data_IF_434906315282
#
_entry.id   IF_434906315282
#
_cell.length_a   1.000
_cell.length_b   1.000
_cell.length_c   1.000
_cell.angle_alpha   90.00
_cell.angle_beta   90.00
_cell.angle_gamma   90.00
#
_symmetry.space_group_name_H-M   'P 1'
#
loop_
_entity.id
_entity.type
_entity.pdbx_description
1 polymer ?
#
# COMPACT_ATOMS: atom_id res chain seq x y z
N UNK A 1 38.47 12.21 -35.67
CA UNK A 1 37.70 12.85 -36.17
C UNK A 1 36.53 11.88 -37.13
N UNK A 2 35.64 11.37 -36.33
CA UNK A 2 34.56 10.73 -36.83
C UNK A 2 33.70 11.47 -37.54
N UNK A 3 33.23 11.90 -39.07
CA UNK A 3 32.43 12.52 -39.70
C UNK A 3 31.03 11.65 -39.49
N UNK A 4 30.18 12.83 -38.58
CA UNK A 4 28.44 12.41 -38.53
C UNK A 4 27.99 13.08 -39.83
N UNK A 5 27.81 11.73 -40.75
CA UNK A 5 27.01 12.21 -41.57
C UNK A 5 25.82 12.05 -41.32
N UNK A 6 25.00 13.61 -41.57
CA UNK A 6 23.43 14.13 -41.36
C UNK A 6 22.65 13.89 -42.84
N UNK A 7 22.40 12.87 -43.03
CA UNK A 7 21.48 12.72 -43.97
C UNK A 7 20.47 12.66 -43.60
N UNK A 8 19.75 14.15 -44.58
CA UNK A 8 18.14 14.60 -43.94
C UNK A 8 17.99 13.53 -45.10
N UNK A 9 17.48 12.25 -44.68
CA UNK A 9 16.15 11.14 -45.30
C UNK A 9 14.87 11.80 -44.65
N UNK A 10 14.23 11.42 -45.80
CA UNK A 10 13.11 12.01 -45.31
C UNK A 10 12.35 10.96 -45.12
N UNK A 11 11.93 10.89 -43.70
CA UNK A 11 10.98 9.88 -43.20
C UNK A 11 9.54 9.91 -43.49
N UNK A 12 8.98 8.75 -44.20
CA UNK A 12 7.97 9.02 -44.47
C UNK A 12 7.06 8.18 -43.30
N UNK A 13 6.16 9.14 -42.93
CA UNK A 13 5.33 9.40 -41.85
C UNK A 13 4.39 7.93 -41.99
N UNK A 14 4.41 7.55 -42.58
CA UNK A 14 3.15 6.44 -43.45
C UNK A 14 3.92 4.73 -43.32
N UNK A 15 5.57 4.73 -43.59
CA UNK A 15 5.49 4.04 -43.36
C UNK A 15 6.23 4.09 -41.92
N UNK A 16 5.52 2.47 -41.10
CA UNK A 16 5.79 2.60 -39.09
C UNK A 16 7.09 1.65 -39.90
N UNK A 17 7.73 0.92 -40.09
CA UNK A 17 8.85 0.47 -40.73
C UNK A 17 9.76 1.28 -40.57
N UNK A 18 10.01 1.99 -41.61
CA UNK A 18 10.98 3.10 -41.70
C UNK A 18 10.82 4.71 -40.52
N UNK A 19 10.02 4.75 -40.16
CA UNK A 19 10.05 5.54 -38.60
C UNK A 19 10.87 4.72 -37.87
N UNK A 20 10.30 3.38 -37.04
CA UNK A 20 10.96 2.41 -36.21
C UNK A 20 12.75 2.73 -36.66
N UNK A 21 13.25 2.24 -37.33
CA UNK A 21 14.67 1.94 -37.64
C UNK A 21 15.51 3.59 -38.00
N UNK A 22 14.65 4.77 -38.18
CA UNK A 22 15.11 5.70 -37.84
C UNK A 22 15.64 5.95 -36.26
N UNK A 23 14.86 5.16 -35.83
CA UNK A 23 14.72 5.60 -33.76
C UNK A 23 16.18 5.72 -33.38
N UNK A 24 16.51 5.74 -32.41
CA UNK A 24 17.84 5.28 -31.75
C UNK A 24 17.34 4.54 -30.48
N UNK A 25 18.07 3.93 -30.31
CA UNK A 25 17.97 3.00 -29.18
C UNK A 25 17.47 3.28 -27.38
N UNK A 26 17.79 4.95 -26.93
CA UNK A 26 17.52 5.47 -26.44
C UNK A 26 16.17 6.00 -26.87
N UNK A 27 15.50 6.65 -27.57
CA UNK A 27 14.26 6.87 -28.35
C UNK A 27 13.36 5.64 -28.23
N UNK A 28 13.89 4.36 -28.57
CA UNK A 28 13.18 3.02 -28.74
C UNK A 28 12.39 2.69 -27.11
N UNK A 29 13.39 3.07 -26.31
CA UNK A 29 13.65 3.12 -24.79
C UNK A 29 12.12 3.93 -24.05
N UNK A 30 12.23 5.25 -24.51
CA UNK A 30 11.58 6.22 -24.13
C UNK A 30 10.16 5.84 -25.03
N UNK A 31 9.95 5.78 -25.94
CA UNK A 31 8.71 5.14 -26.48
C UNK A 31 8.27 3.74 -25.87
N UNK A 32 8.77 2.68 -25.68
CA UNK A 32 8.30 1.80 -24.77
C UNK A 32 7.63 1.92 -23.29
N UNK A 33 8.05 3.20 -22.41
CA UNK A 33 7.77 3.56 -21.38
C UNK A 33 6.60 4.32 -21.55
N UNK A 34 6.00 4.60 -22.60
CA UNK A 34 4.43 4.96 -23.32
C UNK A 34 3.53 4.22 -23.41
N UNK A 35 4.30 2.68 -23.41
CA UNK A 35 3.71 1.57 -23.93
C UNK A 35 2.43 1.58 -22.68
N UNK A 36 1.02 0.97 -22.56
CA UNK A 36 0.19 0.84 -21.33
C UNK A 36 0.31 -1.05 -20.86
N UNK A 37 1.10 -0.94 -19.46
CA UNK A 37 1.69 -2.55 -19.35
C UNK A 37 0.33 -3.08 -19.69
N UNK A 38 -0.58 -3.05 -19.22
CA UNK A 38 -2.16 -3.53 -19.53
C UNK A 38 -2.72 -4.24 -20.98
N UNK A 39 -2.12 -3.42 -22.10
CA UNK A 39 -1.94 -3.56 -23.70
C UNK A 39 -2.12 -4.96 -23.55
N UNK A 40 -3.60 -5.07 -24.24
CA UNK A 40 -3.97 -6.71 -24.79
C UNK A 40 -3.12 -7.60 -25.78
N UNK A 41 -2.54 -6.98 -26.45
CA UNK A 41 -1.10 -7.59 -27.67
C UNK A 41 0.10 -7.79 -26.44
N UNK A 42 0.34 -7.42 -25.54
CA UNK A 42 2.03 -6.88 -24.70
C UNK A 42 1.79 -8.54 -24.23
N UNK A 43 3.02 -9.56 -24.16
CA UNK A 43 2.91 -10.50 -23.61
C UNK A 43 3.34 -10.19 -22.22
N UNK A 44 2.96 -10.92 -21.02
CA UNK A 44 3.53 -10.51 -19.89
C UNK A 44 5.23 -10.08 -19.37
N UNK A 45 5.91 -10.96 -20.24
CA UNK A 45 7.52 -10.21 -19.82
C UNK A 45 7.41 -9.01 -20.57
N UNK A 46 6.59 -8.35 -21.04
CA UNK A 46 7.06 -7.07 -21.54
C UNK A 46 6.29 -5.91 -21.08
N UNK A 47 5.44 -6.41 -20.25
CA UNK A 47 4.98 -6.04 -19.39
C UNK A 47 5.67 -4.38 -18.65
N UNK A 48 6.51 -5.07 -17.58
CA UNK A 48 7.31 -4.33 -17.10
C UNK A 48 8.88 -4.27 -17.82
N UNK A 49 9.20 -2.83 -17.87
CA UNK A 49 10.27 -1.72 -18.30
C UNK A 49 11.33 -2.74 -17.60
N UNK A 50 11.94 -3.04 -16.10
CA UNK A 50 12.77 -3.43 -15.58
C UNK A 50 13.81 -4.39 -16.45
N UNK A 51 14.77 -3.83 -16.85
CA UNK A 51 15.54 -4.85 -17.88
C UNK A 51 16.80 -5.11 -17.36
N UNK A 52 17.67 -6.32 -16.98
CA UNK A 52 19.00 -6.19 -16.27
C UNK A 52 19.65 -6.37 -17.56
N UNK A 53 20.98 -5.64 -17.72
CA UNK A 53 21.71 -5.87 -18.76
C UNK A 53 22.90 -6.30 -18.32
N UNK A 54 23.23 -6.68 -16.67
CA UNK A 54 24.06 -7.36 -16.35
C UNK A 54 24.02 -8.47 -16.29
N UNK A 55 24.94 -9.41 -15.96
CA UNK A 55 25.54 -10.87 -16.64
C UNK A 55 24.79 -11.63 -14.94
N UNK A 56 24.89 -12.65 -15.02
CA UNK A 56 24.16 -13.31 -13.72
C UNK A 56 25.51 -13.60 -12.93
N UNK A 57 25.80 -13.07 -11.66
CA UNK A 57 27.00 -12.91 -10.55
C UNK A 57 27.13 -14.15 -9.95
N UNK A 58 26.41 -15.32 -9.96
CA UNK A 58 26.23 -17.10 -9.36
C UNK A 58 25.80 -16.70 -8.04
N UNK A 59 25.98 -17.18 -7.63
CA UNK A 59 25.62 -17.50 -6.27
C UNK A 59 25.94 -16.62 -5.36
N UNK A 60 24.94 -16.19 -4.20
CA UNK A 60 24.99 -14.76 -3.52
C UNK A 60 26.36 -14.78 -2.81
N UNK A 61 26.96 -14.21 -2.37
CA UNK A 61 28.39 -14.61 -1.04
C UNK A 61 28.05 -12.95 -1.07
N UNK A 62 27.33 -13.49 0.45
CA UNK A 62 27.60 -11.48 1.47
C UNK A 62 28.72 -11.35 1.29
N UNK A 63 30.04 -11.68 1.42
CA UNK A 63 31.47 -11.76 1.94
C UNK A 63 31.82 -10.21 1.08
N UNK A 64 31.55 -11.14 -0.08
CA UNK A 64 32.03 -9.92 -0.98
C UNK A 64 31.11 -8.61 -1.15
N UNK A 65 29.94 -8.77 -0.78
CA UNK A 65 28.85 -7.80 -1.04
C UNK A 65 29.40 -6.49 0.40
N UNK A 66 29.59 -6.98 1.00
CA UNK A 66 30.41 -6.29 2.62
C UNK A 66 31.56 -5.76 2.31
N UNK A 67 32.06 -6.04 1.31
CA UNK A 67 33.77 -5.93 1.31
C UNK A 67 33.32 -4.72 0.40
N UNK A 68 32.12 -4.61 -0.63
CA UNK A 68 32.26 -3.52 -1.73
C UNK A 68 31.49 -2.33 -0.81
N UNK A 69 30.46 -2.69 -0.07
CA UNK A 69 29.95 -1.73 0.36
C UNK A 69 30.71 -0.75 1.40
N UNK A 70 31.51 -1.56 2.31
CA UNK A 70 32.30 -1.03 3.06
C UNK A 70 33.29 0.14 2.28
N UNK A 71 34.08 -0.36 0.93
CA UNK A 71 34.83 0.18 0.17
C UNK A 71 34.45 1.71 -0.34
N UNK A 72 33.10 1.12 -0.43
CA UNK A 72 32.47 2.21 -1.22
C UNK A 72 31.75 3.43 -0.14
N UNK A 73 31.28 2.86 1.24
CA UNK A 73 31.61 4.31 2.02
C UNK A 73 32.55 4.85 2.50
N UNK A 74 33.99 3.93 2.72
CA UNK A 74 35.38 4.64 2.66
C UNK A 74 35.53 5.58 1.41
N UNK A 75 35.04 5.25 0.44
CA UNK A 75 35.44 6.25 -0.84
C UNK A 75 34.40 7.20 -1.04
N UNK A 76 33.43 7.37 -0.47
CA UNK A 76 32.43 8.30 -0.41
C UNK A 76 32.76 9.63 0.52
N UNK A 77 33.07 10.86 -0.31
CA UNK A 77 33.73 11.99 0.16
C UNK A 77 32.10 12.84 1.04
N UNK A 78 32.58 13.23 2.14
CA UNK A 78 31.71 13.88 2.98
C UNK A 78 31.42 15.12 2.03
N UNK A 79 30.12 15.67 1.96
CA UNK A 79 29.76 16.72 1.79
C UNK A 79 30.42 17.81 2.27
N UNK A 80 29.97 19.30 0.90
CA UNK A 80 30.82 20.44 1.65
C UNK A 80 29.63 21.25 2.64
N UNK A 81 29.90 21.02 3.97
CA UNK A 81 29.19 21.72 4.68
C UNK A 81 29.70 23.30 4.66
N UNK A 82 28.89 24.11 4.10
CA UNK A 82 28.74 25.74 3.70
C UNK A 82 28.73 26.34 5.07
N UNK A 83 28.01 25.76 5.88
CA UNK A 83 28.46 26.91 7.49
C UNK A 83 28.18 25.41 8.37
N UNK A 84 29.39 24.69 9.55
CA UNK A 84 29.50 23.81 10.21
C UNK A 84 28.35 24.29 11.35
N UNK A 85 28.25 23.43 11.97
CA UNK A 85 27.23 23.78 13.29
C UNK A 85 28.17 23.73 14.35
N UNK A 86 27.93 24.83 15.09
CA UNK A 86 28.25 25.06 16.26
C UNK A 86 27.75 24.42 17.60
N UNK A 87 27.75 23.93 18.35
CA UNK A 87 27.50 23.57 19.30
C UNK A 87 26.65 24.84 20.57
N UNK A 88 25.62 24.72 21.11
CA UNK A 88 25.20 26.05 21.79
C UNK A 88 24.68 27.19 21.08
N UNK A 89 24.73 27.52 19.41
CA UNK A 89 24.12 28.94 19.04
C UNK A 89 22.97 28.74 18.98
N UNK A 90 22.45 29.29 19.71
CA UNK A 90 20.95 29.64 19.22
C UNK A 90 20.51 31.17 18.41
N UNK A 91 20.30 30.87 17.20
CA UNK A 91 20.03 31.71 16.17
C UNK A 91 18.69 32.57 16.31
N UNK A 92 17.64 31.92 17.23
CA UNK A 92 16.58 32.60 17.37
C UNK A 92 15.91 33.22 18.95
N UNK A 93 15.34 33.76 19.40
CA UNK A 93 14.90 34.12 20.56
C UNK A 93 14.02 32.77 21.29
N UNK A 94 14.85 32.49 22.32
CA UNK A 94 14.40 31.49 23.02
C UNK A 94 12.99 31.73 23.67
N UNK A 95 11.60 30.83 23.10
CA UNK A 95 10.62 31.75 23.09
C UNK A 95 9.95 31.04 24.75
N UNK A 96 9.70 33.08 25.36
CA UNK A 96 9.22 32.76 26.55
C UNK A 96 7.59 32.57 26.60
N UNK A 97 6.84 31.51 27.43
CA UNK A 97 5.26 31.31 27.50
C UNK A 97 5.00 32.83 27.97
N UNK A 98 4.20 33.17 27.01
CA UNK A 98 3.34 34.03 27.53
C UNK A 98 2.52 33.92 28.91
N UNK A 99 2.72 34.35 29.86
CA UNK A 99 1.75 34.21 30.89
C UNK A 99 0.27 34.01 30.55
N UNK A 100 -0.12 33.14 31.10
CA UNK A 100 -1.85 32.69 30.68
C UNK A 100 -2.54 33.41 31.78
N UNK A 101 -2.71 34.58 31.11
CA UNK A 101 -3.81 35.34 32.21
C UNK A 101 -4.85 34.38 32.50
N UNK A 102 -5.30 33.70 33.04
CA UNK A 102 -6.28 32.75 33.50
C UNK A 102 -7.18 33.14 32.67
N UNK A 103 -8.21 32.52 31.97
CA UNK A 103 -9.54 33.19 31.31
C UNK A 103 -10.29 33.85 32.19
N UNK A 104 -10.45 35.02 32.06
CA UNK A 104 -11.88 35.62 32.86
C UNK A 104 -13.13 34.57 32.38
N UNK A 105 -12.97 33.42 32.60
CA UNK A 105 -14.28 32.83 32.56
C UNK A 105 -15.66 33.85 32.41
N UNK A 106 -15.75 34.47 31.46
CA UNK A 106 -17.25 34.76 30.65
C UNK A 106 -18.05 33.54 31.10
N UNK A 107 -18.99 33.91 32.39
CA UNK A 107 -19.64 32.57 32.84
C UNK A 107 -21.16 32.49 31.93
N UNK A 108 -20.97 32.58 30.34
CA UNK A 108 -21.92 32.46 29.63
C UNK A 108 -21.52 31.88 28.68
N UNK A 109 -21.22 31.04 27.83
CA UNK A 109 -21.43 29.94 27.32
C UNK A 109 -22.20 29.09 28.28
N UNK A 110 -23.94 29.71 27.92
CA UNK A 110 -24.89 29.35 28.75
C UNK A 110 -25.24 27.71 27.88
N UNK A 111 -24.47 26.45 28.05
CA UNK A 111 -24.55 25.37 27.51
C UNK A 111 -25.97 24.72 28.22
N UNK A 112 -26.94 25.30 27.75
CA UNK A 112 -28.63 24.98 28.31
C UNK A 112 -28.13 23.25 28.54
N UNK A 113 -28.04 22.57 29.53
CA UNK A 113 -28.45 21.43 30.04
C UNK A 113 -29.96 20.88 29.40
N UNK A 114 -29.75 19.90 27.98
CA UNK A 114 -30.77 19.22 28.07
C UNK A 114 -30.90 17.67 28.30
N UNK A 115 -31.97 17.24 28.68
CA UNK A 115 -32.39 16.26 28.59
C UNK A 115 -31.76 15.25 27.88
N UNK A 116 -30.80 14.93 27.09
CA UNK A 116 -29.72 13.99 26.47
C UNK A 116 -29.16 14.07 27.19
N UNK A 117 -27.94 15.38 27.41
CA UNK A 117 -27.00 15.15 28.82
C UNK A 117 -27.18 14.27 29.95
N UNK A 118 -28.46 14.27 30.57
CA UNK A 118 -27.86 13.39 31.44
C UNK A 118 -28.66 11.91 30.64
N UNK A 119 -29.30 11.99 29.70
CA UNK A 119 -28.71 10.43 29.32
C UNK A 119 -27.81 9.74 28.97
N UNK A 120 -26.89 11.13 28.21
CA UNK A 120 -25.68 10.57 27.82
C UNK A 120 -24.52 10.69 28.46
N UNK A 121 -24.71 11.10 30.36
CA UNK A 121 -23.83 11.25 31.11
C UNK A 121 -24.18 9.25 32.18
N UNK A 122 -25.54 8.71 31.88
CA UNK A 122 -25.67 7.82 32.68
C UNK A 122 -26.02 6.73 31.64
N UNK A 123 -25.01 6.77 30.49
CA UNK A 123 -25.42 6.08 28.94
C UNK A 123 -24.20 5.09 29.52
N UNK A 124 -24.58 3.36 29.40
CA UNK A 124 -23.31 2.64 29.44
C UNK A 124 -22.47 2.68 28.18
N UNK A 125 -21.23 2.64 28.61
CA UNK A 125 -20.21 2.23 27.05
C UNK A 125 -20.95 1.79 25.69
N UNK A 126 -21.74 0.75 26.38
CA UNK A 126 -22.46 -0.09 24.98
C UNK A 126 -23.17 0.51 24.50
N UNK A 127 -24.36 1.02 25.09
CA UNK A 127 -25.21 2.11 24.64
C UNK A 127 -24.59 3.39 23.82
N UNK A 128 -23.49 3.98 24.35
CA UNK A 128 -22.93 4.69 23.49
C UNK A 128 -22.62 4.70 22.28
N UNK A 129 -22.23 3.26 22.23
CA UNK A 129 -21.43 2.68 20.77
C UNK A 129 -22.45 2.59 19.70
N UNK A 130 -23.71 1.95 20.54
CA UNK A 130 -24.78 1.17 19.48
C UNK A 130 -25.64 2.92 19.17
N UNK A 131 -25.77 3.92 19.73
CA UNK A 131 -26.07 5.20 19.25
C UNK A 131 -25.12 5.87 18.21
N UNK A 132 -23.67 5.57 18.31
CA UNK A 132 -22.94 6.01 17.14
C UNK A 132 -22.98 5.24 15.90
N UNK A 133 -23.02 3.74 16.45
CA UNK A 133 -23.33 3.14 15.34
C UNK A 133 -24.89 3.42 14.36
N UNK A 134 -25.82 3.76 14.96
CA UNK A 134 -26.96 4.11 14.32
C UNK A 134 -27.28 5.63 13.75
N UNK A 135 -26.78 6.46 14.37
CA UNK A 135 -26.05 7.51 13.90
C UNK A 135 -25.21 7.41 12.70
N UNK A 136 -24.38 7.14 12.58
CA UNK A 136 -23.21 6.49 11.51
C UNK A 136 -22.03 7.10 11.90
N UNK A 137 -21.91 7.57 12.97
CA UNK A 137 -20.71 8.09 13.74
C UNK A 137 -19.26 6.86 13.59
N UNK A 138 -18.85 6.69 12.88
CA UNK A 138 -17.87 5.65 12.60
C UNK A 138 -16.87 5.78 13.23
N UNK A 139 -16.38 7.48 13.20
CA UNK A 139 -15.20 8.16 13.78
C UNK A 139 -15.14 7.73 15.39
N UNK A 140 -15.87 7.43 16.12
CA UNK A 140 -16.03 7.11 17.64
C UNK A 140 -15.81 5.76 17.62
N UNK A 141 -15.97 4.53 16.61
CA UNK A 141 -15.86 3.55 17.03
C UNK A 141 -15.37 2.45 16.02
N UNK A 142 -14.82 1.53 16.51
CA UNK A 142 -13.49 0.30 15.97
C UNK A 142 -14.44 -0.01 14.55
N UNK A 143 -13.98 -0.84 13.63
CA UNK A 143 -14.51 -1.62 12.81
C UNK A 143 -15.07 -2.64 13.27
N UNK A 144 -14.68 -3.68 14.04
CA UNK A 144 -15.12 -4.83 14.74
C UNK A 144 -16.47 -3.97 15.52
N UNK A 145 -16.55 -2.81 16.27
CA UNK A 145 -17.71 -2.69 16.75
C UNK A 145 -18.66 -2.14 15.84
N UNK A 146 -18.32 -1.69 15.23
CA UNK A 146 -19.30 -1.07 13.63
C UNK A 146 -20.31 -2.25 13.37
N UNK A 147 -19.36 -3.16 12.56
CA UNK A 147 -19.70 -4.52 12.22
C UNK A 147 -20.61 -5.06 13.38
N UNK A 148 -20.27 -5.33 14.58
CA UNK A 148 -21.17 -6.22 15.45
C UNK A 148 -22.56 -5.09 15.39
N UNK A 149 -22.42 -4.10 15.52
CA UNK A 149 -23.53 -3.33 15.64
C UNK A 149 -24.83 -3.09 14.58
N UNK A 150 -23.90 -3.23 13.64
CA UNK A 150 -24.53 -3.41 11.92
C UNK A 150 -25.15 -4.93 12.38
N UNK A 151 -24.53 -6.03 12.82
CA UNK A 151 -24.87 -7.59 12.51
C UNK A 151 -25.55 -8.21 13.58
N UNK A 152 -26.13 -7.41 14.44
CA UNK A 152 -27.30 -7.51 15.99
C UNK A 152 -26.12 -8.52 17.15
N UNK A 153 -24.89 -8.47 17.09
CA UNK A 153 -24.27 -8.94 17.63
C UNK A 153 -23.61 -8.35 18.90
N UNK A 154 -23.30 -9.20 19.59
CA UNK A 154 -23.12 -8.46 21.08
C UNK A 154 -21.76 -7.94 21.11
N UNK A 155 -21.87 -6.24 21.03
CA UNK A 155 -20.72 -5.59 21.28
C UNK A 155 -19.83 -6.01 22.44
N UNK A 156 -18.15 -6.74 22.02
CA UNK A 156 -17.29 -6.95 23.23
C UNK A 156 -16.87 -5.92 23.28
N UNK A 157 -17.13 -5.57 24.90
CA UNK A 157 -15.94 -4.37 25.60
C UNK A 157 -14.50 -4.81 26.05
N UNK A 158 -14.18 -5.71 25.32
CA UNK A 158 -12.77 -5.67 25.88
C UNK A 158 -12.15 -5.79 24.21
N UNK A 159 -13.33 -5.13 22.82
CA UNK A 159 -12.16 -4.84 21.63
C UNK A 159 -11.99 -3.56 21.58
N UNK A 160 -11.65 -2.79 22.46
CA UNK A 160 -11.65 -1.36 22.58
C UNK A 160 -12.81 -0.75 22.16
N UNK A 161 -13.16 0.10 23.89
CA UNK A 161 -14.23 1.44 23.89
C UNK A 161 -13.64 2.95 23.47
N UNK A 162 -14.88 3.58 24.26
CA UNK A 162 -14.26 5.11 23.80
C UNK A 162 -12.72 5.74 24.87
N UNK A 163 -13.13 4.64 25.94
CA UNK A 163 -11.89 4.94 27.10
C UNK A 163 -11.27 3.84 27.02
N UNK A 164 -11.13 2.93 26.28
CA UNK A 164 -10.01 1.47 26.31
C UNK A 164 -8.34 2.49 25.51
N UNK A 165 -7.32 1.77 26.05
CA UNK A 165 -5.96 1.80 25.26
C UNK A 165 -5.96 1.04 23.81
N UNK A 166 -5.95 1.88 22.95
CA UNK A 166 -5.96 1.35 21.66
C UNK A 166 -4.67 0.09 21.53
N UNK A 167 -5.46 -0.88 21.36
CA UNK A 167 -4.70 -2.29 21.25
C UNK A 167 -4.85 -2.48 20.07
N UNK A 168 -3.77 -3.52 19.50
CA UNK A 168 -3.73 -4.36 18.47
C UNK A 168 -5.18 -5.44 18.48
N UNK A 169 -5.64 -5.27 17.46
CA UNK A 169 -6.75 -6.33 17.32
C UNK A 169 -5.49 -7.56 17.27
N UNK A 170 -5.45 -9.29 17.67
CA UNK A 170 -5.41 -10.17 17.25
C UNK A 170 -5.14 -10.35 15.94
N UNK A 171 -4.57 -11.46 15.22
CA UNK A 171 -4.33 -11.73 13.44
C UNK A 171 -5.78 -13.06 13.46
N UNK A 172 -6.53 -12.81 13.23
CA UNK A 172 -7.12 -14.02 12.61
C UNK A 172 -6.71 -14.54 11.89
N UNK A 173 -6.20 -16.16 12.51
CA UNK A 173 -5.82 -17.06 12.20
C UNK A 173 -6.69 -17.50 11.41
N UNK A 174 -6.79 -17.68 10.33
CA UNK A 174 -7.82 -18.73 9.49
C UNK A 174 -6.98 -19.83 9.80
N UNK A 175 -7.85 -20.83 9.91
CA UNK A 175 -7.23 -22.58 9.72
C UNK A 175 -7.05 -22.94 8.04
N UNK A 176 -5.80 -23.52 7.94
CA UNK A 176 -5.55 -23.75 6.40
C UNK A 176 -7.24 -24.57 5.57
N UNK A 177 -7.05 -23.98 4.80
CA UNK A 177 -9.03 -24.74 3.76
C UNK A 177 -8.15 -26.62 3.79
N UNK A 178 -9.00 -27.17 3.88
CA UNK A 178 -8.83 -28.53 3.69
C UNK A 178 -8.20 -28.49 2.31
N UNK A 179 -7.27 -29.71 2.29
CA UNK A 179 -6.71 -30.02 0.51
C UNK A 179 -7.98 -30.24 0.01
N UNK A 180 -7.69 -29.67 -1.61
CA UNK A 180 -8.75 -30.07 -2.44
C UNK A 180 -8.67 -31.79 -2.84
N UNK A 181 -10.01 -32.12 -2.71
CA UNK A 181 -9.73 -34.04 -2.58
C UNK A 181 -10.70 -34.39 -3.95
N UNK A 182 -10.46 -32.91 -5.14
CA UNK A 182 -10.84 -33.53 -6.41
C UNK A 182 -10.03 -34.65 -7.06
N UNK A 183 -10.78 -35.83 -7.72
CA UNK A 183 -10.05 -36.64 -8.91
C UNK A 183 -9.81 -36.35 -9.93
N UNK A 184 -8.25 -35.75 -10.59
CA UNK A 184 -8.18 -35.39 -11.88
C UNK A 184 -8.62 -36.10 -13.30
N UNK A 185 -8.22 -37.17 -12.77
CA UNK A 185 -8.91 -38.20 -14.06
C UNK A 185 -9.75 -38.66 -14.49
N UNK A 186 -10.72 -38.79 -12.81
CA UNK A 186 -12.06 -38.91 -12.73
C UNK A 186 -13.00 -37.68 -13.69
N UNK A 187 -12.69 -36.93 -13.36
CA UNK A 187 -13.31 -35.41 -13.81
C UNK A 187 -12.80 -35.42 -15.40
N UNK A 188 -11.88 -35.83 -15.71
CA UNK A 188 -11.76 -35.78 -17.04
C UNK A 188 -12.41 -36.83 -18.03
N UNK A 189 -12.67 -37.62 -17.10
CA UNK A 189 -13.36 -38.78 -18.34
C UNK A 189 -14.55 -38.13 -18.18
N UNK A 190 -15.64 -37.80 -16.78
CA UNK A 190 -16.61 -37.86 -16.83
C UNK A 190 -16.91 -36.22 -17.77
N UNK A 191 -16.16 -35.02 -17.63
CA UNK A 191 -15.80 -33.82 -18.90
C UNK A 191 -16.34 -34.86 -20.33
N UNK A 192 -15.15 -35.67 -20.79
CA UNK A 192 -15.11 -36.14 -21.67
C UNK A 192 -16.50 -37.11 -22.29
N UNK A 193 -16.99 -37.65 -21.36
CA UNK A 193 -18.51 -38.52 -21.61
C UNK A 193 -19.37 -37.20 -21.33
N UNK A 194 -19.89 -36.23 -21.46
CA UNK A 194 -20.56 -34.69 -21.51
C UNK A 194 -21.44 -35.16 -20.39
N UNK A 195 -21.00 -35.82 -19.26
CA UNK A 195 -21.71 -36.06 -18.11
C UNK A 195 -22.87 -35.43 -17.13
N UNK A 196 -24.37 -35.31 -17.48
CA UNK A 196 -25.06 -34.19 -17.12
C UNK A 196 -25.36 -33.75 -15.64
N UNK A 197 -24.29 -34.83 -14.30
CA UNK A 197 -24.08 -34.70 -13.12
C UNK A 197 -23.47 -33.72 -12.79
N UNK A 198 -21.88 -33.25 -13.90
CA UNK A 198 -21.04 -32.32 -13.88
C UNK A 198 -21.35 -31.23 -14.07
N UNK A 199 -22.00 -30.87 -13.22
CA UNK A 199 -22.27 -28.91 -13.20
C UNK A 199 -20.50 -28.08 -13.33
N UNK A 200 -20.22 -28.75 -11.64
CA UNK A 200 -18.60 -27.50 -11.54
C UNK A 200 -17.67 -28.47 -11.41
N UNK A 201 -16.37 -28.28 -11.51
CA UNK A 201 -14.93 -28.81 -12.10
C UNK A 201 -13.92 -27.95 -10.89
N UNK A 202 -13.79 -27.65 -9.51
CA UNK A 202 -12.78 -27.19 -8.88
C UNK A 202 -11.16 -27.53 -9.29
N UNK A 203 -10.55 -26.82 -9.78
CA UNK A 203 -9.04 -27.36 -9.82
C UNK A 203 -7.95 -26.62 -8.99
N UNK A 204 -8.86 -25.67 -8.17
CA UNK A 204 -7.77 -25.04 -7.58
C UNK A 204 -6.78 -25.51 -6.34
N UNK A 205 -6.05 -25.14 -6.17
CA UNK A 205 -4.73 -25.97 -5.36
C UNK A 205 -5.20 -27.37 -5.36
N UNK A 206 -5.53 -28.39 -5.74
CA UNK A 206 -5.20 -29.72 -6.15
C UNK A 206 -3.48 -30.59 -5.55
N UNK A 207 -3.55 -31.11 -4.93
CA UNK A 207 -2.01 -31.65 -4.21
C UNK A 207 -1.86 -32.48 -5.86
N UNK A 208 -0.80 -31.85 -6.75
CA UNK A 208 0.14 -33.20 -7.57
C UNK A 208 0.54 -34.06 -6.98
#
# INVERSE_FOLDING_TARGET
>A
MATTKTSEESVNIDDFDALLEALSAEELENVNDFIDPEHSYLPASDRSNYRIHKTPTGPYDRNKLLGFLTEQGQSEKDWEEQKPFVPGEKKGKVWLAPEVAKPTHDEEDEFTHTEWDDLLTNATETEIVELAAILGFTGLINQVQYHAAVTDKPISTNAGGWNAAAKMEPLKLIPPEPDNMTNVEECIEKAKANDKELTKININNIQG
#
